data_IF_223210123402
#
_entry.id   IF_223210123402
#
_cell.length_a   1.000
_cell.length_b   1.000
_cell.length_c   1.000
_cell.angle_alpha   90.00
_cell.angle_beta   90.00
_cell.angle_gamma   90.00
#
_symmetry.space_group_name_H-M   'P 1'
#
loop_
_entity.id
_entity.type
_entity.pdbx_description
1 polymer ?
#
# COMPACT_ATOMS: atom_id res chain seq x y z
N UNK A 1 29.15 3.04 7.01
CA UNK A 1 29.55 4.12 8.16
C UNK A 1 28.63 4.22 9.12
N UNK A 2 28.86 4.36 10.46
CA UNK A 2 28.27 4.83 11.05
C UNK A 2 28.89 6.34 12.47
N UNK A 3 28.39 6.87 13.22
CA UNK A 3 28.78 7.09 14.59
C UNK A 3 29.70 6.66 14.98
N UNK A 4 29.88 5.39 15.39
CA UNK A 4 30.53 4.58 16.22
C UNK A 4 32.12 3.94 15.00
N UNK A 5 31.42 4.02 14.39
CA UNK A 5 32.56 3.18 12.99
C UNK A 5 32.45 4.33 11.71
N UNK A 6 33.23 5.33 12.07
CA UNK A 6 33.55 6.47 10.99
C UNK A 6 34.76 5.96 9.65
N UNK A 7 34.43 5.11 9.43
CA UNK A 7 34.99 4.13 8.00
C UNK A 7 36.91 4.15 8.41
N UNK A 8 37.08 3.64 7.33
CA UNK A 8 38.65 3.24 7.50
C UNK A 8 39.22 3.85 6.44
N UNK A 9 40.59 4.33 6.48
CA UNK A 9 41.39 5.30 5.58
C UNK A 9 41.65 3.90 4.39
N UNK A 10 42.11 4.51 3.15
CA UNK A 10 42.38 4.07 2.55
C UNK A 10 43.64 3.98 2.90
N UNK A 11 44.56 2.62 2.12
CA UNK A 11 46.20 2.27 1.82
C UNK A 11 46.74 3.26 2.07
N UNK A 12 48.33 4.19 2.21
CA UNK A 12 48.97 5.06 2.11
C UNK A 12 48.95 5.38 0.27
N UNK A 13 48.66 6.23 0.03
CA UNK A 13 49.54 6.58 -1.53
C UNK A 13 48.68 6.07 -2.85
N UNK A 14 47.53 5.89 -2.13
CA UNK A 14 46.15 5.89 -3.38
C UNK A 14 46.14 6.73 -3.82
N UNK A 15 45.42 7.19 -5.30
CA UNK A 15 44.99 8.73 -5.40
C UNK A 15 43.15 8.18 -5.50
N UNK A 16 42.35 9.20 -4.95
CA UNK A 16 41.22 9.14 -4.78
C UNK A 16 40.20 8.58 -5.42
N UNK A 17 40.27 9.10 -6.87
CA UNK A 17 39.82 8.00 -8.01
C UNK A 17 40.03 6.42 -8.17
N UNK A 18 41.20 5.95 -7.31
CA UNK A 18 41.42 4.50 -6.99
C UNK A 18 40.62 3.83 -5.81
N UNK A 19 39.94 4.70 -5.10
CA UNK A 19 39.27 4.22 -4.01
C UNK A 19 37.57 4.48 -3.59
N UNK A 20 37.29 3.34 -3.21
CA UNK A 20 35.88 3.01 -3.25
C UNK A 20 35.48 2.26 -2.15
N UNK A 21 34.44 2.81 -1.68
CA UNK A 21 33.87 1.90 0.07
C UNK A 21 33.42 0.27 -0.46
N UNK A 22 33.67 -0.61 0.39
CA UNK A 22 33.34 -1.70 0.26
C UNK A 22 31.64 -1.88 1.12
N UNK A 23 31.04 -1.10 1.84
CA UNK A 23 30.05 -1.56 2.11
C UNK A 23 28.71 -1.87 1.54
N UNK A 24 27.39 -2.52 1.86
CA UNK A 24 26.18 -3.04 0.94
C UNK A 24 25.25 -2.38 1.81
N UNK A 25 23.97 -2.02 1.48
CA UNK A 25 22.88 -1.99 1.89
C UNK A 25 22.22 -3.45 2.36
N UNK A 26 22.60 -4.07 3.93
CA UNK A 26 21.71 -5.15 4.45
C UNK A 26 20.41 -5.35 4.56
N UNK A 27 19.97 -5.99 4.55
CA UNK A 27 18.20 -6.04 4.78
C UNK A 27 18.13 -6.43 6.48
N UNK A 28 16.73 -6.38 6.58
CA UNK A 28 17.00 -6.89 8.16
C UNK A 28 17.09 -8.34 8.08
N UNK A 29 17.54 -8.42 8.91
CA UNK A 29 17.69 -10.47 9.18
C UNK A 29 19.17 -10.80 8.59
N UNK A 30 19.87 -9.63 7.81
CA UNK A 30 21.30 -9.78 7.51
C UNK A 30 21.18 -10.31 6.03
N UNK A 31 20.49 -10.46 5.12
CA UNK A 31 20.05 -10.73 3.94
C UNK A 31 20.68 -9.58 2.58
N UNK A 32 21.42 -9.76 2.22
CA UNK A 32 22.30 -8.95 0.99
C UNK A 32 21.34 -9.00 -0.22
N UNK A 33 20.54 -7.86 -0.14
CA UNK A 33 19.65 -7.66 -1.46
C UNK A 33 19.35 -6.60 -2.14
N UNK A 34 20.32 -5.41 -1.55
CA UNK A 34 20.41 -4.26 -1.71
C UNK A 34 22.57 -3.87 -1.98
N UNK A 35 22.56 -3.14 -3.61
CA UNK A 35 24.16 -3.03 -3.60
C UNK A 35 23.84 -1.35 -3.75
N UNK A 36 24.86 -0.27 -2.73
CA UNK A 36 24.77 0.73 -2.71
C UNK A 36 25.75 1.09 -3.20
N UNK A 37 25.41 2.15 -4.01
CA UNK A 37 26.25 2.53 -5.35
C UNK A 37 27.22 3.81 -4.92
N UNK A 38 26.23 4.74 -4.35
CA UNK A 38 27.02 6.00 -3.89
C UNK A 38 26.65 6.06 -2.27
N UNK A 39 27.41 6.56 -1.95
CA UNK A 39 27.19 6.84 -0.07
C UNK A 39 28.04 8.35 0.42
N UNK A 40 27.15 9.18 1.14
CA UNK A 40 28.28 10.63 1.71
C UNK A 40 28.28 9.78 2.84
N UNK A 41 29.64 10.06 3.49
CA UNK A 41 29.85 9.69 4.78
C UNK A 41 29.09 10.26 6.06
N UNK A 42 29.10 9.38 7.08
CA UNK A 42 27.50 10.36 8.24
C UNK A 42 28.55 11.46 9.03
N UNK A 43 28.00 12.01 9.29
CA UNK A 43 28.40 13.55 10.35
C UNK A 43 29.31 13.01 11.51
N UNK A 44 30.65 13.38 12.05
CA UNK A 44 31.16 12.51 13.05
C UNK A 44 30.99 13.80 13.86
N UNK A 45 30.28 13.41 14.89
CA UNK A 45 30.00 14.80 15.93
C UNK A 45 30.85 14.33 17.19
N UNK A 46 31.93 14.82 17.50
CA UNK A 46 32.82 14.92 18.96
C UNK A 46 34.08 14.83 19.02
N UNK A 47 34.19 15.08 20.16
CA UNK A 47 35.80 15.72 20.27
C UNK A 47 36.80 14.12 19.98
N UNK A 48 36.23 12.84 19.17
CA UNK A 48 37.25 11.97 18.65
C UNK A 48 38.86 12.73 17.70
N UNK A 49 39.62 12.53 18.20
CA UNK A 49 40.76 12.88 17.46
C UNK A 49 41.05 11.86 16.54
N UNK A 50 39.98 11.81 15.37
CA UNK A 50 39.54 10.75 14.16
C UNK A 50 40.69 11.87 13.31
N UNK A 51 41.34 10.77 12.37
CA UNK A 51 42.10 11.65 10.99
C UNK A 51 41.10 11.90 10.09
N UNK A 52 40.62 13.09 9.77
CA UNK A 52 40.05 13.75 8.87
C UNK A 52 40.51 12.74 7.40
N UNK A 53 40.08 11.76 6.57
CA UNK A 53 40.11 11.24 5.38
C UNK A 53 38.82 11.02 4.69
N UNK A 54 39.14 10.56 3.26
CA UNK A 54 37.89 10.54 2.11
C UNK A 54 37.19 9.95 2.40
N UNK A 55 37.13 8.74 3.74
CA UNK A 55 35.95 7.87 3.97
C UNK A 55 35.25 8.55 5.26
N UNK A 56 35.58 9.76 5.90
CA UNK A 56 34.56 10.17 6.94
C UNK A 56 34.68 11.35 6.73
N UNK A 57 34.95 12.09 5.56
CA UNK A 57 34.13 13.58 4.99
C UNK A 57 33.00 13.46 4.33
N UNK A 58 32.26 13.94 5.03
CA UNK A 58 30.37 14.52 4.90
C UNK A 58 30.92 15.11 3.69
N UNK A 59 31.60 15.91 3.13
CA UNK A 59 31.47 17.10 2.36
C UNK A 59 31.58 16.29 0.77
N UNK A 60 31.81 14.84 0.98
CA UNK A 60 32.24 14.28 0.38
C UNK A 60 31.04 13.01 -0.49
N UNK A 61 30.98 12.76 -1.82
CA UNK A 61 30.41 11.21 -2.49
C UNK A 61 31.26 10.27 -2.57
N UNK A 62 31.15 9.50 -2.19
CA UNK A 62 31.72 8.14 -2.39
C UNK A 62 31.49 7.35 -3.27
N UNK A 63 32.16 6.63 -4.67
CA UNK A 63 31.18 5.39 -5.25
C UNK A 63 31.69 4.21 -4.54
N UNK A 64 31.16 3.33 -4.82
CA UNK A 64 31.63 2.09 -3.87
C UNK A 64 32.39 1.05 -5.10
N UNK A 65 32.94 0.10 -4.38
CA UNK A 65 34.13 -0.40 -5.09
C UNK A 65 33.66 -1.10 -6.04
N UNK A 66 32.37 -1.41 -6.30
CA UNK A 66 31.88 -2.48 -7.45
C UNK A 66 31.71 -1.10 -8.63
N UNK A 67 30.55 0.06 -7.65
CA UNK A 67 30.68 0.81 -9.40
C UNK A 67 32.00 1.05 -9.77
N UNK A 68 33.00 1.87 -8.95
CA UNK A 68 34.36 1.82 -10.10
C UNK A 68 34.87 1.26 -10.55
N UNK A 69 34.82 -0.33 -10.14
CA UNK A 69 35.22 -1.06 -11.24
C UNK A 69 34.27 -1.01 -12.72
N UNK A 70 33.55 -1.19 -12.52
CA UNK A 70 32.36 -1.24 -13.92
C UNK A 70 32.28 -0.09 -14.27
N UNK A 71 32.36 1.61 -14.02
CA UNK A 71 33.16 2.61 -14.36
C UNK A 71 34.27 2.80 -15.41
N UNK A 72 35.15 1.98 -14.74
CA UNK A 72 36.68 2.31 -15.53
C UNK A 72 36.56 1.20 -16.54
N UNK A 73 36.04 -0.07 -16.69
CA UNK A 73 35.78 -0.73 -17.87
C UNK A 73 34.88 -0.58 -18.71
N UNK A 74 33.90 0.26 -18.60
CA UNK A 74 32.90 0.88 -19.47
C UNK A 74 33.29 2.37 -20.00
N UNK A 75 34.27 3.11 -19.63
CA UNK A 75 35.25 4.07 -20.07
C UNK A 75 36.25 3.86 -21.25
N UNK A 76 36.83 2.80 -21.12
CA UNK A 76 37.69 1.52 -22.16
C UNK A 76 36.65 1.57 -23.72
N UNK A 77 35.18 0.84 -23.39
CA UNK A 77 34.41 1.00 -23.79
C UNK A 77 33.71 2.45 -24.63
N UNK A 78 34.35 3.79 -24.15
CA UNK A 78 33.44 5.09 -24.34
C UNK A 78 32.23 5.20 -24.05
N UNK A 79 31.86 4.88 -22.48
CA UNK A 79 30.84 4.91 -22.02
C UNK A 79 31.00 5.36 -21.06
N UNK A 80 29.95 6.74 -20.41
CA UNK A 80 30.34 7.70 -19.68
C UNK A 80 28.83 7.68 -18.77
N UNK A 81 29.33 8.13 -17.35
CA UNK A 81 28.30 8.15 -16.20
C UNK A 81 28.05 9.44 -16.50
N UNK A 82 26.49 9.57 -16.11
CA UNK A 82 25.97 10.69 -16.25
C UNK A 82 24.71 10.97 -15.48
N UNK A 83 24.32 12.28 -14.26
CA UNK A 83 23.91 12.11 -13.72
C UNK A 83 22.61 13.34 -14.00
N UNK A 84 21.70 13.13 -14.06
CA UNK A 84 20.36 13.84 -15.08
C UNK A 84 20.39 14.91 -13.69
N UNK A 85 19.48 15.99 -13.89
CA UNK A 85 18.91 16.72 -13.10
C UNK A 85 17.89 16.57 -12.38
N UNK A 86 16.94 15.68 -12.54
CA UNK A 86 16.04 14.34 -11.67
C UNK A 86 16.96 13.21 -10.27
N UNK A 87 18.17 13.60 -10.81
CA UNK A 87 19.68 13.12 -10.05
C UNK A 87 19.55 11.65 -10.56
N UNK A 88 18.98 11.57 -11.37
CA UNK A 88 18.99 9.73 -12.18
C UNK A 88 20.19 9.45 -12.43
N UNK A 89 20.61 8.70 -12.27
CA UNK A 89 22.27 8.18 -12.79
C UNK A 89 21.95 7.16 -13.89
N UNK A 90 22.80 7.57 -15.25
CA UNK A 90 23.01 7.04 -16.22
C UNK A 90 24.09 6.55 -16.98
N UNK A 91 24.05 5.46 -17.21
CA UNK A 91 25.41 4.55 -18.24
C UNK A 91 24.95 4.78 -19.29
N UNK A 92 25.70 5.65 -20.16
CA UNK A 92 25.44 5.77 -21.55
C UNK A 92 23.90 6.02 -21.38
N UNK A 93 22.65 4.92 -22.79
CA UNK A 93 21.62 4.99 -22.41
C UNK A 93 20.80 4.15 -21.77
N UNK A 94 21.68 3.50 -20.44
CA UNK A 94 20.84 2.95 -19.66
C UNK A 94 20.51 3.49 -18.45
N UNK A 95 19.42 3.62 -17.43
CA UNK A 95 19.18 4.07 -16.32
C UNK A 95 19.76 3.21 -15.15
N UNK A 96 19.94 3.32 -14.58
CA UNK A 96 20.39 2.80 -13.42
C UNK A 96 18.74 2.40 -12.57
N UNK A 97 17.89 2.45 -12.25
CA UNK A 97 17.23 2.43 -11.36
C UNK A 97 16.95 2.03 -9.87
N UNK A 98 17.32 3.51 -9.28
CA UNK A 98 17.32 3.61 -8.29
C UNK A 98 15.93 2.98 -6.94
N UNK A 99 16.55 2.62 -5.88
CA UNK A 99 15.43 1.83 -4.89
C UNK A 99 14.83 2.71 -4.15
N UNK A 100 13.35 2.86 -4.44
CA UNK A 100 12.86 3.56 -3.56
C UNK A 100 12.17 2.93 -2.03
N UNK A 101 11.71 3.67 -1.28
CA UNK A 101 11.64 3.42 0.45
C UNK A 101 10.33 2.16 0.51
N UNK A 102 9.90 2.25 -0.77
CA UNK A 102 8.29 1.65 -0.71
C UNK A 102 8.43 0.42 -2.38
N UNK A 103 9.44 0.68 -2.71
CA UNK A 103 9.33 -0.56 -3.62
C UNK A 103 9.67 -1.52 -3.52
N UNK A 104 8.31 -2.21 -4.47
CA UNK A 104 7.94 -4.23 -4.59
C UNK A 104 7.52 -4.26 -2.75
N UNK A 105 8.18 -5.43 -2.25
CA UNK A 105 8.49 -5.68 -0.90
C UNK A 105 8.88 -4.90 0.16
N UNK A 106 9.23 -3.24 0.16
CA UNK A 106 9.83 -2.91 0.78
C UNK A 106 8.57 -2.00 1.34
N UNK A 107 8.48 -1.32 3.02
CA UNK A 107 7.98 -0.53 3.72
C UNK A 107 8.68 0.60 4.37
N UNK A 108 9.13 1.53 4.52
CA UNK A 108 9.74 2.61 4.83
C UNK A 108 11.46 1.93 5.05
N UNK A 109 11.86 1.49 3.64
CA UNK A 109 13.42 0.82 3.73
C UNK A 109 13.90 1.94 3.97
N UNK A 110 15.08 1.98 4.57
CA UNK A 110 16.32 2.84 5.02
C UNK A 110 17.11 2.79 3.48
N UNK A 111 16.57 3.97 2.53
CA UNK A 111 17.05 3.87 1.01
C UNK A 111 18.41 5.06 1.22
N UNK A 112 19.22 5.41 2.01
CA UNK A 112 19.97 6.65 2.02
C UNK A 112 21.38 6.35 0.96
N UNK A 113 21.81 7.15 0.32
CA UNK A 113 22.26 7.23 -0.98
C UNK A 113 21.84 6.36 -2.06
N UNK A 114 22.51 6.58 -3.19
CA UNK A 114 21.73 5.65 -3.75
C UNK A 114 22.21 3.84 -4.12
N UNK A 115 20.82 3.52 -4.24
CA UNK A 115 20.78 2.05 -3.84
C UNK A 115 19.76 1.49 -4.84
N UNK A 116 20.61 0.36 -5.75
CA UNK A 116 19.54 -0.61 -6.40
C UNK A 116 19.12 -2.33 -5.98
N UNK A 117 18.28 -2.64 -6.37
CA UNK A 117 18.10 -4.26 -6.51
C UNK A 117 19.53 -4.99 -6.75
N UNK A 118 19.76 -5.87 -6.36
CA UNK A 118 21.08 -6.94 -6.84
C UNK A 118 19.89 -7.90 -7.75
N UNK A 119 20.07 -8.31 -9.12
CA UNK A 119 19.72 -9.13 -10.02
C UNK A 119 20.47 -10.31 -9.79
N UNK A 120 21.53 -11.19 -8.97
CA UNK A 120 21.81 -12.03 -8.93
C UNK A 120 22.13 -12.86 -10.35
N UNK A 121 23.20 -12.96 -10.60
CA UNK A 121 23.75 -13.98 -11.90
C UNK A 121 23.56 -15.64 -11.86
N UNK A 122 23.95 -15.72 -10.42
CA UNK A 122 24.34 -17.30 -9.90
C UNK A 122 24.68 -17.41 -8.73
N UNK A 123 24.66 -18.03 -8.17
CA UNK A 123 24.42 -18.92 -6.55
C UNK A 123 26.25 -18.39 -6.30
N UNK A 124 27.06 -19.02 -6.94
CA UNK A 124 28.74 -19.09 -6.60
C UNK A 124 29.59 -18.77 -7.92
N UNK A 125 29.00 -19.27 -9.41
CA UNK A 125 29.97 -19.13 -10.49
C UNK A 125 29.60 -17.71 -11.54
N UNK A 126 29.47 -16.51 -10.71
CA UNK A 126 29.39 -15.09 -11.38
C UNK A 126 30.56 -15.18 -12.69
N UNK A 127 31.65 -15.40 -11.46
CA UNK A 127 33.12 -15.36 -12.78
C UNK A 127 33.72 -16.36 -12.12
N UNK A 128 34.88 -16.89 -13.26
CA UNK A 128 36.07 -17.72 -13.14
C UNK A 128 36.65 -17.54 -11.86
N UNK A 129 37.05 -18.47 -11.00
CA UNK A 129 37.67 -18.40 -9.37
C UNK A 129 39.16 -19.33 -10.03
N UNK A 130 40.16 -18.46 -9.30
CA UNK A 130 41.77 -19.30 -9.62
C UNK A 130 42.30 -18.67 -7.80
N UNK A 131 42.90 -19.82 -7.31
CA UNK A 131 43.66 -19.22 -6.42
C UNK A 131 44.69 -18.22 -6.75
N UNK A 132 44.97 -17.74 -5.58
CA UNK A 132 46.48 -16.55 -5.39
C UNK A 132 47.42 -17.41 -5.68
N UNK A 133 47.93 -18.22 -5.29
CA UNK A 133 48.76 -19.56 -5.08
C UNK A 133 49.17 -19.63 -6.84
N UNK A 134 48.08 -20.35 -7.15
CA UNK A 134 48.06 -20.57 -8.88
C UNK A 134 48.62 -19.79 -9.83
N UNK A 135 48.08 -18.49 -9.45
CA UNK A 135 48.94 -16.94 -10.26
C UNK A 135 49.89 -16.91 -9.70
N UNK A 136 50.93 -17.24 -8.66
CA UNK A 136 51.86 -16.78 -8.44
C UNK A 136 52.99 -17.78 -9.05
N UNK A 137 52.44 -18.99 -9.06
CA UNK A 137 52.83 -19.90 -9.73
C UNK A 137 53.01 -19.87 -11.10
N UNK A 138 52.26 -19.21 -11.79
CA UNK A 138 52.17 -19.41 -13.33
C UNK A 138 51.18 -20.31 -14.44
N UNK A 139 50.14 -20.81 -13.27
CA UNK A 139 49.78 -21.85 -13.26
C UNK A 139 48.33 -21.59 -14.46
N UNK A 140 48.14 -19.85 -14.11
CA UNK A 140 46.37 -19.69 -14.68
C UNK A 140 46.65 -19.42 -15.94
N UNK A 141 45.70 -19.89 -16.73
CA UNK A 141 45.72 -19.33 -18.24
C UNK A 141 45.57 -17.36 -18.53
N UNK A 142 46.22 -16.88 -19.19
CA UNK A 142 46.60 -15.59 -19.58
C UNK A 142 45.19 -15.23 -19.97
N UNK A 143 44.27 -15.63 -20.80
CA UNK A 143 42.94 -15.80 -21.17
C UNK A 143 41.83 -15.57 -19.95
N UNK A 144 42.21 -15.67 -18.83
CA UNK A 144 41.42 -15.70 -17.26
C UNK A 144 41.28 -14.51 -17.08
N UNK A 145 42.70 -13.82 -17.11
CA UNK A 145 42.98 -12.36 -17.11
C UNK A 145 43.02 -11.03 -18.09
N UNK A 146 43.10 -11.31 -18.66
CA UNK A 146 43.39 -10.78 -20.21
C UNK A 146 42.19 -9.79 -20.39
N UNK A 147 42.17 -8.67 -20.63
CA UNK A 147 40.70 -7.88 -20.67
C UNK A 147 39.83 -7.95 -19.70
N UNK A 148 40.38 -8.93 -18.73
CA UNK A 148 38.83 -8.75 -17.89
C UNK A 148 38.80 -8.07 -16.58
N UNK A 149 37.73 -7.75 -15.70
CA UNK A 149 38.28 -7.34 -14.63
C UNK A 149 38.79 -8.40 -13.67
N UNK A 150 39.62 -7.79 -12.52
CA UNK A 150 40.02 -9.15 -11.68
C UNK A 150 39.55 -8.20 -10.52
N UNK A 151 38.59 -9.68 -9.52
CA UNK A 151 38.58 -9.26 -8.55
C UNK A 151 39.58 -10.15 -7.69
N UNK A 152 40.39 -9.28 -6.52
CA UNK A 152 40.81 -10.43 -5.67
C UNK A 152 40.94 -9.91 -4.36
N UNK A 153 40.20 -11.31 -3.38
CA UNK A 153 39.49 -11.14 -2.28
C UNK A 153 39.50 -12.27 -0.97
N UNK A 154 39.16 -12.47 -0.71
CA UNK A 154 39.12 -13.93 0.78
C UNK A 154 37.64 -14.92 0.28
N UNK A 155 37.77 -15.59 -0.06
CA UNK A 155 36.30 -16.66 -0.32
C UNK A 155 36.40 -17.31 0.72
N UNK A 156 37.20 -17.53 1.76
CA UNK A 156 37.54 -18.38 3.37
C UNK A 156 36.41 -18.03 4.30
N UNK A 157 35.80 -18.95 4.77
CA UNK A 157 34.75 -18.38 5.92
C UNK A 157 35.52 -18.17 7.30
N UNK A 158 36.69 -18.06 7.70
CA UNK A 158 37.27 -17.75 8.57
C UNK A 158 37.48 -15.79 8.42
N UNK A 159 37.43 -15.23 7.30
CA UNK A 159 37.36 -13.83 6.75
C UNK A 159 36.29 -13.02 7.37
N UNK A 160 35.62 -13.45 7.66
CA UNK A 160 34.28 -13.34 8.54
C UNK A 160 33.28 -11.94 7.21
N UNK A 161 34.01 -12.00 5.94
CA UNK A 161 33.44 -11.01 5.12
C UNK A 161 32.53 -12.12 4.25
N UNK A 162 30.71 -12.07 4.93
CA UNK A 162 30.13 -13.48 4.58
C UNK A 162 28.76 -13.07 4.48
N UNK A 163 27.72 -13.13 3.46
CA UNK A 163 26.43 -12.51 3.93
C UNK A 163 25.69 -13.41 3.48
N UNK A 164 24.35 -13.14 4.15
CA UNK A 164 23.80 -14.29 3.88
C UNK A 164 22.75 -13.45 2.45
N UNK A 165 21.91 -14.51 1.68
CA UNK A 165 21.41 -13.71 0.24
C UNK A 165 20.33 -14.57 0.17
N UNK A 166 19.52 -14.69 -0.95
CA UNK A 166 18.15 -15.01 -1.40
C UNK A 166 18.75 -16.35 -1.49
N UNK A 167 20.15 -16.94 -1.83
CA UNK A 167 20.23 -18.63 -1.97
C UNK A 167 21.09 -19.19 -0.88
N UNK A 168 20.54 -18.58 0.54
CA UNK A 168 21.37 -18.97 1.69
C UNK A 168 20.13 -19.94 2.53
N UNK A 169 19.48 -20.75 1.73
CA UNK A 169 18.35 -21.48 2.50
C UNK A 169 19.00 -22.83 3.14
N UNK A 170 17.89 -23.29 4.20
CA UNK A 170 18.51 -24.05 4.78
C UNK A 170 19.36 -25.38 4.43
N UNK A 171 19.08 -25.89 3.40
CA UNK A 171 19.57 -27.67 3.40
C UNK A 171 21.19 -27.29 2.76
N UNK A 172 21.57 -25.99 2.80
CA UNK A 172 22.76 -26.11 1.76
C UNK A 172 24.63 -25.90 2.39
N UNK A 173 25.16 -26.71 2.09
CA UNK A 173 26.40 -26.99 3.01
C UNK A 173 27.38 -25.74 3.01
N UNK A 174 27.16 -24.74 1.79
CA UNK A 174 27.57 -23.15 2.60
C UNK A 174 26.48 -22.45 2.03
N UNK A 175 25.95 -21.73 3.42
CA UNK A 175 24.61 -20.93 3.44
C UNK A 175 25.52 -19.41 3.20
N UNK A 176 26.73 -19.32 2.82
CA UNK A 176 26.80 -18.13 3.28
C UNK A 176 27.93 -17.49 1.35
N UNK A 177 27.96 -15.99 1.30
CA UNK A 177 28.40 -15.80 -0.10
C UNK A 177 29.52 -14.87 0.62
N UNK A 178 30.37 -14.93 -0.56
CA UNK A 178 32.05 -14.37 0.07
C UNK A 178 31.53 -12.50 -0.26
N UNK A 179 32.08 -11.71 0.15
CA UNK A 179 32.00 -10.34 0.14
C UNK A 179 32.42 -10.02 -1.54
N UNK A 180 33.44 -10.43 -1.28
CA UNK A 180 34.00 -10.54 -3.38
C UNK A 180 33.47 -11.30 -4.13
N UNK A 181 32.87 -12.23 -4.17
CA UNK A 181 31.89 -12.48 -4.40
C UNK A 181 30.45 -11.89 -4.76
N UNK A 182 29.91 -11.12 -4.01
CA UNK A 182 28.83 -10.52 -3.90
C UNK A 182 28.93 -9.18 -4.44
N UNK A 183 30.73 -8.72 -4.60
CA UNK A 183 30.73 -7.35 -5.49
C UNK A 183 30.90 -7.46 -7.39
N UNK A 184 31.08 -8.80 -7.42
CA UNK A 184 31.49 -9.53 -8.68
C UNK A 184 30.06 -9.47 -8.93
N UNK A 185 28.70 -9.90 -8.35
CA UNK A 185 27.89 -10.22 -8.72
C UNK A 185 27.66 -8.67 -9.35
N UNK A 186 27.38 -7.65 -8.49
CA UNK A 186 27.17 -5.76 -8.50
C UNK A 186 27.78 -5.63 -9.92
N UNK A 187 29.18 -5.75 -10.13
CA UNK A 187 29.87 -5.66 -11.30
C UNK A 187 29.08 -6.15 -12.52
N UNK A 188 29.27 -7.35 -12.47
CA UNK A 188 28.07 -8.15 -13.55
C UNK A 188 27.03 -7.38 -13.67
N UNK A 189 26.15 -7.58 -12.76
CA UNK A 189 24.79 -6.42 -13.05
C UNK A 189 24.82 -5.28 -13.92
N UNK A 190 26.01 -4.47 -13.71
CA UNK A 190 26.27 -3.14 -14.10
C UNK A 190 26.43 -3.07 -15.38
N UNK A 191 27.45 -4.15 -15.86
CA UNK A 191 27.84 -4.54 -16.92
C UNK A 191 27.23 -4.69 -18.16
N UNK A 192 25.99 -6.05 -17.05
CA UNK A 192 25.36 -6.73 -18.48
C UNK A 192 23.95 -5.83 -18.54
N UNK A 193 23.98 -4.84 -17.82
CA UNK A 193 22.67 -4.51 -18.08
C UNK A 193 23.15 -3.08 -18.97
N UNK A 194 24.10 -2.68 -18.85
CA UNK A 194 24.90 -1.72 -19.71
C UNK A 194 24.92 -1.86 -21.31
N UNK A 195 25.64 -2.97 -20.98
CA UNK A 195 26.07 -4.06 -23.01
C UNK A 195 25.03 -4.55 -23.00
N UNK A 196 24.67 -5.71 -22.81
CA UNK A 196 23.53 -6.88 -23.00
C UNK A 196 22.24 -6.49 -22.89
N UNK A 197 21.91 -5.22 -22.34
CA UNK A 197 20.38 -4.66 -22.23
C UNK A 197 19.84 -5.82 -21.24
N UNK A 198 20.60 -6.12 -20.35
CA UNK A 198 19.70 -7.21 -19.19
C UNK A 198 18.95 -6.35 -18.51
N UNK A 199 17.46 -6.99 -18.11
CA UNK A 199 16.89 -6.10 -17.15
C UNK A 199 17.13 -6.28 -15.86
N UNK A 200 17.02 -4.72 -15.56
CA UNK A 200 16.91 -4.47 -14.07
C UNK A 200 15.57 -5.08 -13.36
N UNK A 201 15.31 -4.56 -12.05
CA UNK A 201 14.15 -4.87 -10.98
C UNK A 201 13.22 -3.53 -11.45
N UNK A 202 12.33 -3.45 -11.91
CA UNK A 202 11.40 -2.75 -11.92
C UNK A 202 10.03 -2.88 -11.28
N UNK A 203 9.25 -1.72 -10.89
CA UNK A 203 8.06 -1.92 -9.75
C UNK A 203 7.23 -0.86 -10.64
N UNK A 204 6.11 -1.39 -10.01
CA UNK A 204 4.91 -0.58 -10.22
C UNK A 204 4.89 0.83 -9.24
N UNK A 205 4.08 2.11 -9.88
CA UNK A 205 3.66 2.70 -9.11
C UNK A 205 2.58 2.82 -7.90
N UNK A 206 2.54 3.18 -6.83
CA UNK A 206 1.68 2.68 -5.92
C UNK A 206 0.18 2.63 -6.17
N UNK A 207 -0.18 3.63 -6.91
CA UNK A 207 -1.51 4.04 -7.41
C UNK A 207 -1.83 2.04 -8.71
N UNK A 208 -0.93 1.96 -8.99
CA UNK A 208 -0.81 0.72 -10.05
C UNK A 208 -1.22 -0.54 -9.13
N UNK A 209 -0.34 -0.39 -8.16
CA UNK A 209 -0.21 -1.77 -6.98
C UNK A 209 -2.11 -1.84 -6.28
N UNK A 210 -2.52 -0.13 -5.92
CA UNK A 210 -3.79 0.29 -5.46
C UNK A 210 -4.87 -0.39 -6.30
N UNK A 211 -4.86 -0.11 -7.50
CA UNK A 211 -5.57 -0.47 -8.82
C UNK A 211 -5.87 -2.44 -8.64
N UNK A 212 -4.46 -2.44 -9.22
CA UNK A 212 -3.93 -4.29 -9.10
C UNK A 212 -5.10 -5.42 -7.64
N UNK A 213 -4.74 -4.63 -6.81
CA UNK A 213 -5.29 -5.33 -5.45
C UNK A 213 -6.85 -5.53 -5.51
N UNK A 214 -7.36 -3.71 -5.75
CA UNK A 214 -8.57 -3.38 -5.86
C UNK A 214 -9.43 -4.51 -6.99
N UNK A 215 -9.11 -4.91 -8.25
CA UNK A 215 -9.55 -5.44 -9.22
C UNK A 215 -9.32 -7.14 -8.72
N UNK A 216 -8.36 -7.62 -8.20
CA UNK A 216 -8.55 -9.08 -7.68
C UNK A 216 -9.51 -8.84 -6.44
N UNK A 217 -10.00 -8.18 -5.39
CA UNK A 217 -10.76 -7.70 -4.63
C UNK A 217 -12.31 -7.74 -5.51
N UNK A 218 -12.60 -6.70 -6.56
CA UNK A 218 -13.48 -7.36 -6.81
C UNK A 218 -13.99 -8.10 -7.60
N UNK A 219 -13.21 -8.97 -8.34
CA UNK A 219 -12.88 -10.24 -8.60
C UNK A 219 -13.56 -11.17 -7.78
N UNK A 220 -13.18 -11.20 -6.58
CA UNK A 220 -12.89 -12.16 -5.53
C UNK A 220 -14.45 -12.06 -5.33
N UNK A 221 -14.91 -10.94 -4.83
CA UNK A 221 -16.60 -10.65 -4.34
C UNK A 221 -17.72 -11.08 -5.50
N UNK A 222 -17.32 -10.68 -6.54
CA UNK A 222 -18.18 -10.90 -8.40
C UNK A 222 -18.34 -12.65 -8.08
N UNK A 223 -16.95 -13.20 -8.40
CA UNK A 223 -17.50 -14.44 -7.93
C UNK A 223 -18.24 -15.35 -6.74
N UNK A 224 -18.14 -14.99 -5.80
CA UNK A 224 -18.61 -15.00 -4.01
C UNK A 224 -20.33 -15.03 -4.44
N UNK A 225 -20.27 -13.96 -4.45
CA UNK A 225 -21.37 -13.54 -5.47
C UNK A 225 -22.90 -14.16 -6.29
N UNK A 226 -22.22 -14.55 -7.38
CA UNK A 226 -21.97 -15.03 -8.84
C UNK A 226 -22.67 -16.86 -8.71
N UNK A 227 -21.95 -17.48 -7.84
CA UNK A 227 -21.69 -19.04 -7.86
C UNK A 227 -21.58 -19.18 -6.64
N UNK A 228 -23.10 -20.12 -6.31
CA UNK A 228 -23.89 -20.39 -5.31
C UNK A 228 -23.32 -21.55 -4.86
N UNK A 229 -22.56 -22.76 -5.71
CA UNK A 229 -21.96 -23.95 -5.61
C UNK A 229 -20.64 -24.05 -5.06
N UNK A 230 -20.55 -24.30 -4.05
CA UNK A 230 -19.10 -24.52 -3.03
C UNK A 230 -18.40 -24.66 -4.06
N UNK A 231 -18.39 -25.97 -4.23
CA UNK A 231 -17.44 -26.86 -5.06
C UNK A 231 -16.87 -26.20 -6.38
N UNK A 232 -17.94 -25.43 -6.94
CA UNK A 232 -17.32 -24.48 -8.45
C UNK A 232 -16.50 -23.60 -7.87
N UNK A 233 -17.34 -22.79 -7.10
CA UNK A 233 -16.96 -21.45 -6.78
C UNK A 233 -15.48 -21.75 -5.85
N UNK A 234 -14.96 -23.20 -5.13
CA UNK A 234 -14.07 -23.12 -4.70
C UNK A 234 -12.57 -23.66 -6.01
N UNK A 235 -13.29 -24.12 -7.54
CA UNK A 235 -12.59 -24.72 -8.57
C UNK A 235 -12.33 -23.02 -8.99
N UNK A 236 -13.18 -22.24 -8.90
CA UNK A 236 -13.04 -20.84 -9.47
C UNK A 236 -11.96 -20.13 -8.76
N UNK A 237 -11.95 -20.06 -7.92
CA UNK A 237 -10.87 -19.43 -6.79
C UNK A 237 -9.58 -19.82 -7.11
N UNK A 238 -9.18 -20.98 -6.98
CA UNK A 238 -8.12 -22.38 -7.19
C UNK A 238 -7.47 -21.20 -8.45
N UNK A 239 -8.59 -21.67 -9.79
CA UNK A 239 -7.59 -21.24 -11.05
C UNK A 239 -7.70 -19.46 -10.85
N UNK A 240 -8.47 -18.56 -10.70
CA UNK A 240 -8.05 -17.34 -10.44
C UNK A 240 -6.64 -17.15 -10.35
N UNK A 241 -6.70 -17.47 -8.53
CA UNK A 241 -5.44 -17.70 -8.04
C UNK A 241 -4.05 -18.24 -8.53
N UNK A 242 -3.95 -19.42 -9.32
CA UNK A 242 -3.25 -20.13 -9.81
C UNK A 242 -2.84 -18.58 -11.57
N UNK A 243 -4.23 -18.14 -12.11
CA UNK A 243 -4.03 -17.23 -12.78
C UNK A 243 -2.89 -15.98 -12.32
N UNK A 244 -3.51 -15.57 -11.44
CA UNK A 244 -3.04 -14.68 -10.49
C UNK A 244 -1.00 -14.86 -10.28
N UNK A 245 -1.32 -15.84 -9.71
CA UNK A 245 0.37 -16.37 -9.98
C UNK A 245 1.10 -16.33 -11.18
N UNK A 246 0.44 -16.67 -12.05
CA UNK A 246 0.83 -17.24 -13.64
C UNK A 246 0.98 -15.38 -14.20
N UNK A 247 0.36 -15.03 -14.28
CA UNK A 247 0.99 -13.47 -14.41
C UNK A 247 1.77 -12.76 -13.91
N UNK A 248 1.59 -12.39 -12.36
CA UNK A 248 2.63 -11.97 -11.74
C UNK A 248 4.29 -12.68 -11.61
N UNK A 249 4.04 -14.25 -12.19
CA UNK A 249 5.40 -14.52 -12.52
C UNK A 249 5.88 -13.97 -13.92
N UNK A 250 5.23 -14.13 -15.00
CA UNK A 250 5.44 -13.86 -16.55
C UNK A 250 5.89 -12.53 -16.32
N UNK A 251 5.26 -11.25 -15.60
CA UNK A 251 6.21 -9.70 -14.73
C UNK A 251 7.33 -10.09 -14.35
N UNK A 252 7.70 -11.08 -13.74
CA UNK A 252 8.76 -11.30 -12.38
C UNK A 252 9.96 -12.03 -13.73
N UNK A 253 9.37 -12.51 -14.48
CA UNK A 253 10.82 -13.23 -15.70
C UNK A 253 10.76 -11.79 -16.91
N UNK A 254 10.27 -11.00 -16.71
CA UNK A 254 10.55 -9.61 -17.65
C UNK A 254 11.12 -8.44 -16.34
N UNK A 255 11.76 -9.07 -15.15
CA UNK A 255 12.30 -7.88 -14.44
C UNK A 255 11.04 -7.23 -13.49
N UNK A 256 10.05 -7.47 -13.76
CA UNK A 256 9.09 -6.41 -12.97
C UNK A 256 8.80 -7.15 -11.53
N UNK A 257 8.64 -6.51 -10.14
CA UNK A 257 8.72 -7.67 -9.33
C UNK A 257 7.08 -6.36 -8.53
N UNK A 258 5.82 -7.63 -8.84
CA UNK A 258 4.91 -7.23 -8.47
C UNK A 258 4.18 -7.46 -7.34
N UNK A 259 2.98 -7.17 -6.57
CA UNK A 259 2.32 -7.64 -5.43
C UNK A 259 1.52 -8.70 -5.83
N UNK A 260 2.11 -10.03 -5.13
CA UNK A 260 1.15 -11.52 -5.43
C UNK A 260 0.35 -11.36 -3.86
N UNK A 261 0.75 -11.91 -3.00
CA UNK A 261 0.30 -11.74 -1.37
C UNK A 261 -0.98 -11.27 -1.31
N UNK A 262 -1.04 -10.19 -1.65
CA UNK A 262 -1.72 -9.03 -1.02
C UNK A 262 -3.24 -8.78 -2.08
N UNK A 263 -3.07 -9.02 -3.42
CA UNK A 263 -3.75 -9.70 -4.44
C UNK A 263 -4.46 -10.89 -3.71
N UNK A 264 -3.59 -11.63 -3.69
CA UNK A 264 -4.55 -13.01 -3.29
C UNK A 264 -4.96 -12.90 -2.16
N UNK A 265 -4.51 -12.44 -0.81
CA UNK A 265 -5.43 -12.18 0.49
C UNK A 265 -6.62 -11.25 -0.31
N UNK A 266 -6.76 -10.46 -0.82
CA UNK A 266 -7.81 -9.58 -1.03
C UNK A 266 -8.89 -10.62 -2.05
N UNK A 267 -8.93 -11.05 -2.55
CA UNK A 267 -9.48 -11.72 -3.46
C UNK A 267 -10.11 -13.09 -2.12
N UNK A 268 -9.60 -13.68 -1.51
CA UNK A 268 -9.88 -15.12 -0.64
C UNK A 268 -10.77 -13.98 0.58
N UNK A 269 -10.27 -12.86 1.07
CA UNK A 269 -10.77 -12.04 1.89
C UNK A 269 -12.18 -11.97 1.76
N UNK A 270 -12.06 -11.19 0.33
CA UNK A 270 -13.46 -10.51 0.23
C UNK A 270 -14.52 -11.30 -0.41
N UNK A 271 -13.94 -12.45 -1.50
CA UNK A 271 -14.87 -13.81 -1.11
C UNK A 271 -15.63 -14.49 -0.12
N UNK A 272 -14.19 -14.75 0.82
CA UNK A 272 -15.32 -15.38 1.99
C UNK A 272 -15.84 -14.98 2.93
N UNK A 273 -15.87 -13.36 2.77
CA UNK A 273 -16.42 -12.28 3.82
C UNK A 273 -18.11 -12.25 2.66
N UNK A 274 -17.81 -12.44 1.48
CA UNK A 274 -19.71 -12.52 1.01
C UNK A 274 -19.93 -13.78 1.05
N UNK A 275 -19.60 -14.92 1.36
CA UNK A 275 -20.12 -16.32 0.97
C UNK A 275 -20.46 -16.29 2.60
N UNK A 276 -19.64 -15.61 3.56
CA UNK A 276 -19.98 -15.79 5.10
C UNK A 276 -21.43 -14.73 5.03
N UNK A 277 -21.39 -13.61 4.65
CA UNK A 277 -22.72 -12.77 4.80
C UNK A 277 -23.83 -13.07 3.94
N UNK A 278 -23.74 -13.95 2.45
CA UNK A 278 -24.94 -14.57 1.85
C UNK A 278 -25.47 -16.17 2.78
N UNK A 279 -24.42 -16.79 3.35
CA UNK A 279 -24.77 -17.80 4.33
C UNK A 279 -25.55 -17.19 5.30
N UNK A 280 -25.25 -16.53 6.34
CA UNK A 280 -25.63 -15.88 7.79
C UNK A 280 -27.04 -15.00 7.03
N UNK A 281 -27.15 -14.91 6.17
CA UNK A 281 -28.70 -13.77 5.53
C UNK A 281 -29.63 -15.42 4.97
N UNK A 282 -29.28 -16.29 4.84
CA UNK A 282 -29.59 -17.24 4.32
C UNK A 282 -30.36 -18.60 5.11
N UNK A 283 -29.34 -19.00 6.46
CA UNK A 283 -29.70 -19.30 7.58
C UNK A 283 -30.54 -18.64 8.41
N UNK A 284 -31.01 -17.32 8.16
CA UNK A 284 -31.91 -16.73 9.25
C UNK A 284 -31.97 -16.16 10.25
N UNK A 285 -30.81 -15.87 10.55
CA UNK A 285 -30.20 -15.59 11.70
C UNK A 285 -30.89 -14.01 11.36
N UNK A 286 -30.56 -13.55 10.50
CA UNK A 286 -30.52 -11.86 10.14
C UNK A 286 -32.19 -11.67 10.33
N UNK A 287 -33.07 -12.72 10.46
CA UNK A 287 -34.78 -12.78 10.57
C UNK A 287 -34.81 -13.24 12.08
N UNK A 288 -33.67 -14.07 12.39
CA UNK A 288 -33.70 -14.01 14.17
C UNK A 288 -33.30 -12.68 14.70
N UNK A 289 -32.53 -12.15 14.41
CA UNK A 289 -32.15 -11.15 15.17
C UNK A 289 -33.31 -10.15 14.91
N UNK A 290 -33.69 -9.33 13.95
CA UNK A 290 -34.68 -8.69 13.52
C UNK A 290 -35.78 -8.85 14.66
N UNK A 291 -36.37 -10.20 14.34
CA UNK A 291 -37.59 -10.49 14.99
C UNK A 291 -37.32 -10.55 16.79
N UNK A 292 -36.60 -10.79 17.07
CA UNK A 292 -35.90 -10.38 18.59
C UNK A 292 -36.10 -8.89 19.00
N UNK A 293 -34.95 -8.27 18.19
CA UNK A 293 -35.33 -6.78 18.66
C UNK A 293 -36.82 -6.43 17.65
N UNK A 294 -37.38 -6.68 16.86
CA UNK A 294 -38.60 -6.32 17.00
C UNK A 294 -39.69 -6.11 18.58
N UNK A 295 -39.32 -7.57 18.92
CA UNK A 295 -40.01 -8.14 20.54
C UNK A 295 -39.66 -7.16 21.74
N UNK A 296 -38.05 -7.01 21.73
CA UNK A 296 -37.29 -6.50 22.43
C UNK A 296 -37.70 -4.96 22.63
N UNK A 297 -38.00 -4.14 21.67
CA UNK A 297 -38.49 -2.66 21.41
C UNK A 297 -39.66 -2.51 21.56
N UNK A 298 -41.08 -4.08 21.71
CA UNK A 298 -42.28 -3.67 21.82
C UNK A 298 -43.24 -2.97 20.29
N UNK A 299 -42.17 -3.26 18.89
CA UNK A 299 -42.73 -2.44 17.33
C UNK A 299 -43.35 -3.35 17.03
N UNK A 300 -44.59 -3.96 17.81
CA UNK A 300 -45.84 -4.43 17.50
C UNK A 300 -46.72 -3.43 17.08
N UNK A 301 -46.70 -3.09 15.81
CA UNK A 301 -48.13 -2.10 15.23
C UNK A 301 -49.11 -2.94 14.99
N UNK A 302 -49.78 -3.39 16.64
CA UNK A 302 -50.96 -3.64 16.92
C UNK A 302 -52.25 -3.36 15.97
N UNK A 303 -52.41 -4.21 14.92
CA UNK A 303 -53.17 -3.62 13.92
C UNK A 303 -54.18 -3.36 14.03
N UNK A 304 -55.11 -4.25 15.42
CA UNK A 304 -56.27 -3.43 16.15
C UNK A 304 -56.11 -2.21 16.37
N UNK A 305 -55.04 -1.97 17.32
CA UNK A 305 -55.19 -0.43 18.04
C UNK A 305 -54.53 0.66 16.92
N UNK A 306 -54.31 0.03 15.81
CA UNK A 306 -53.91 1.08 14.88
C UNK A 306 -55.44 1.52 14.14
N UNK A 307 -56.61 0.58 13.73
CA UNK A 307 -58.05 0.35 13.31
C UNK A 307 -58.94 1.49 14.42
N UNK A 308 -58.79 0.57 15.82
CA UNK A 308 -59.31 1.71 16.81
C UNK A 308 -58.92 2.84 16.51
N UNK A 309 -57.76 3.48 16.90
CA UNK A 309 -56.88 4.83 16.62
C UNK A 309 -57.56 5.58 15.36
N UNK A 310 -57.45 4.95 14.46
CA UNK A 310 -57.78 5.53 12.64
C UNK A 310 -59.54 5.63 13.27
N UNK A 311 -60.32 5.07 13.97
CA UNK A 311 -61.49 5.17 14.09
C UNK A 311 -62.26 6.49 14.93
N UNK A 312 -61.66 5.93 16.08
CA UNK A 312 -61.70 7.41 17.35
C UNK A 312 -61.30 8.51 16.36
N UNK A 313 -60.32 9.05 15.99
CA UNK A 313 -59.53 10.09 14.51
C UNK A 313 -60.62 10.47 13.67
N UNK A 314 -61.49 9.52 13.02
CA UNK A 314 -61.97 9.71 12.16
C UNK A 314 -63.60 9.91 12.82
N UNK A 315 -64.03 9.83 13.94
CA UNK A 315 -65.17 9.89 14.36
C UNK A 315 -65.61 11.08 15.44
N UNK A 316 -63.99 11.87 15.82
CA UNK A 316 -63.67 12.76 16.06
C UNK A 316 -64.48 14.29 15.55
N UNK A 317 -64.89 14.93 16.68
CA UNK A 317 -65.66 16.28 16.26
C UNK A 317 -64.95 16.74 14.90
N UNK A 318 -63.48 16.94 14.97
CA UNK A 318 -62.55 17.90 13.67
C UNK A 318 -62.77 17.34 12.59
N UNK A 319 -62.87 15.96 12.33
CA UNK A 319 -62.89 15.20 11.43
C UNK A 319 -63.97 15.37 10.69
N UNK A 320 -65.28 15.37 11.42
CA UNK A 320 -66.48 15.40 10.62
C UNK A 320 -67.03 17.10 10.44
N UNK A 321 -66.27 17.91 11.00
CA UNK A 321 -66.30 19.56 10.73
C UNK A 321 -65.34 19.67 9.55
N UNK A 322 -64.02 18.79 9.17
CA UNK A 322 -63.56 19.23 7.99
C UNK A 322 -64.45 18.40 7.03
N UNK A 323 -65.10 17.43 7.12
CA UNK A 323 -65.53 16.82 5.73
C UNK A 323 -66.97 17.80 5.59
N UNK A 324 -67.74 18.85 6.63
CA UNK A 324 -68.52 19.45 6.37
C UNK A 324 -68.44 20.99 6.10
N UNK A 325 -67.41 21.07 6.15
CA UNK A 325 -66.13 21.85 5.32
C UNK A 325 -65.91 21.98 4.06
N UNK A 326 -65.61 20.87 3.43
CA UNK A 326 -65.07 20.26 2.41
C UNK A 326 -66.84 20.62 1.70
N UNK A 327 -67.75 19.47 1.93
CA UNK A 327 -68.75 19.51 1.00
C UNK A 327 -69.29 21.10 1.34
N UNK A 328 -69.28 22.23 1.94
CA UNK A 328 -69.66 23.47 1.59
C UNK A 328 -69.02 23.88 0.87
N UNK A 329 -67.75 23.68 0.53
CA UNK A 329 -67.17 24.69 -0.21
C UNK A 329 -67.16 23.82 -1.51
N UNK A 330 -67.61 22.86 -1.75
CA UNK A 330 -67.73 21.66 -3.61
C UNK A 330 -68.78 22.66 -3.59
N UNK A 331 -70.50 23.06 -2.33
CA UNK A 331 -71.77 23.22 -3.33
C UNK A 331 -71.41 24.74 -3.25
N UNK A 332 -70.61 25.36 -2.57
CA UNK A 332 -70.10 27.02 -3.33
C UNK A 332 -69.45 26.98 -4.55
N UNK A 333 -68.25 26.01 -4.99
CA UNK A 333 -67.80 26.02 -6.11
C UNK A 333 -69.06 25.64 -7.25
N UNK A 334 -69.82 25.18 -7.02
CA UNK A 334 -71.08 24.33 -7.98
C UNK A 334 -71.59 25.93 -8.34
N UNK A 335 -72.09 26.21 -7.33
CA UNK A 335 -73.50 27.80 -7.38
C UNK A 335 -72.39 28.72 -8.38
N UNK A 336 -71.22 28.92 -7.87
CA UNK A 336 -70.07 30.40 -8.72
C UNK A 336 -69.97 29.49 -10.28
N UNK A 337 -70.53 28.15 -10.43
CA UNK A 337 -70.46 27.61 -12.08
C UNK A 337 -71.41 27.50 -12.96
N UNK A 338 -72.23 28.17 -12.24
CA UNK A 338 -74.00 28.65 -12.42
C UNK A 338 -74.68 30.27 -13.28
N UNK A 339 -73.89 30.84 -12.94
CA UNK A 339 -74.36 32.03 -13.06
C UNK A 339 -73.41 33.19 -13.80
N UNK A 340 -73.22 32.77 -15.07
CA UNK A 340 -72.59 33.80 -15.68
C UNK A 340 -73.30 33.44 -17.11
N UNK A 341 -73.71 34.50 -18.27
CA UNK A 341 -74.01 33.94 -19.33
C UNK A 341 -73.35 34.14 -20.79
N UNK A 342 -72.74 33.41 -21.13
CA UNK A 342 -72.07 33.63 -22.82
C UNK A 342 -72.55 34.57 -23.63
N UNK A 343 -71.87 35.53 -24.58
CA UNK A 343 -71.73 36.11 -25.16
C UNK A 343 -70.44 36.19 -26.29
N UNK A 344 -70.21 36.95 -27.35
CA UNK A 344 -68.80 36.49 -28.16
C UNK A 344 -68.58 37.92 -28.66
N UNK A 345 -67.12 38.68 -27.87
CA UNK A 345 -66.14 39.43 -28.98
C UNK A 345 -65.00 39.68 -29.65
N UNK A 346 -64.41 40.20 -30.61
CA UNK A 346 -63.75 39.49 -30.76
C UNK A 346 -62.18 40.42 -31.15
N UNK A 347 -60.91 40.03 -31.12
CA UNK A 347 -59.76 41.14 -31.35
C UNK A 347 -58.93 41.17 -30.45
N UNK A 348 -57.74 41.19 -30.52
CA UNK A 348 -56.48 41.22 -29.94
C UNK A 348 -55.91 42.62 -29.55
N UNK A 349 -55.37 42.42 -28.39
CA UNK A 349 -53.57 42.79 -28.82
C UNK A 349 -53.27 43.11 -27.08
N UNK A 350 -52.28 43.02 -26.68
CA UNK A 350 -50.88 43.52 -26.03
C UNK A 350 -51.30 42.98 -24.69
N UNK A 351 -50.04 42.57 -24.24
CA UNK A 351 -49.41 42.78 -22.97
C UNK A 351 -49.72 44.09 -21.88
N UNK A 352 -49.69 42.97 -20.40
CA UNK A 352 -50.05 43.75 -19.04
C UNK A 352 -49.52 42.86 -17.71
N UNK A 353 -49.30 42.94 -17.31
CA UNK A 353 -48.64 41.82 -15.79
C UNK A 353 -49.93 41.55 -15.02
N UNK A 354 -49.78 40.16 -14.45
CA UNK A 354 -50.96 40.49 -12.99
C UNK A 354 -50.26 39.51 -12.09
N UNK A 355 -50.46 39.98 -10.66
CA UNK A 355 -49.31 39.83 -9.31
C UNK A 355 -48.81 38.62 -9.12
N UNK A 356 -47.98 38.14 -8.49
CA UNK A 356 -47.82 36.84 -7.43
C UNK A 356 -48.69 36.61 -6.64
N UNK A 357 -49.23 35.04 -6.41
CA UNK A 357 -49.43 33.93 -5.59
C UNK A 357 -48.71 33.02 -4.86
N UNK A 358 -47.37 33.07 -5.51
CA UNK A 358 -46.41 32.39 -4.66
C UNK A 358 -45.66 32.36 -3.15
N UNK A 359 -45.67 33.73 -2.71
CA UNK A 359 -45.75 34.11 -1.50
C UNK A 359 -45.75 33.66 -0.36
N UNK A 360 -47.04 33.34 -0.23
CA UNK A 360 -47.53 32.80 0.76
C UNK A 360 -47.02 31.41 0.99
N UNK A 361 -47.10 30.57 0.43
CA UNK A 361 -47.25 29.23 0.15
C UNK A 361 -45.83 28.73 1.05
N UNK A 362 -44.46 29.89 0.60
CA UNK A 362 -43.44 29.67 0.48
C UNK A 362 -42.77 29.96 1.98
N UNK A 363 -43.22 30.97 2.29
CA UNK A 363 -43.14 31.62 3.51
C UNK A 363 -43.78 30.69 4.72
N UNK A 364 -45.02 29.72 4.30
CA UNK A 364 -45.27 28.62 5.61
C UNK A 364 -44.34 27.46 5.67
N UNK A 365 -44.05 27.01 4.24
CA UNK A 365 -42.96 26.05 4.05
C UNK A 365 -41.97 26.19 5.06
N UNK A 366 -41.22 27.44 4.96
CA UNK A 366 -39.81 27.96 5.70
C UNK A 366 -40.31 28.06 6.89
N UNK A 367 -41.41 28.26 7.62
CA UNK A 367 -41.35 28.08 8.58
C UNK A 367 -41.48 26.54 9.06
N UNK A 368 -42.15 25.97 8.53
CA UNK A 368 -42.25 24.58 9.31
C UNK A 368 -40.63 23.73 9.08
N UNK A 369 -39.98 24.19 7.96
CA UNK A 369 -38.46 24.00 7.87
C UNK A 369 -37.65 24.37 9.58
N UNK A 370 -37.66 25.65 9.68
CA UNK A 370 -37.24 25.90 10.85
C UNK A 370 -37.80 25.33 12.28
N UNK A 371 -38.54 25.61 11.97
CA UNK A 371 -39.93 24.80 13.73
C UNK A 371 -38.76 23.23 13.29
N UNK A 372 -38.69 22.07 12.29
CA UNK A 372 -38.29 20.99 12.17
C UNK A 372 -36.63 21.05 12.93
N UNK A 373 -36.04 21.89 12.31
CA UNK A 373 -34.28 22.68 12.83
C UNK A 373 -34.60 22.68 14.33
N UNK A 374 -35.23 23.60 14.79
CA UNK A 374 -35.03 23.93 16.50
C UNK A 374 -35.96 22.76 17.18
N UNK A 375 -35.96 21.56 16.53
CA UNK A 375 -36.85 20.16 17.38
C UNK A 375 -35.76 19.37 17.19
N UNK A 376 -34.70 19.19 16.00
CA UNK A 376 -33.88 18.59 15.89
C UNK A 376 -32.02 18.57 17.05
N UNK A 377 -32.15 20.72 17.02
CA UNK A 377 -31.57 21.09 18.04
C UNK A 377 -31.79 20.71 19.64
N UNK A 378 -32.94 20.55 19.74
CA UNK A 378 -33.43 20.42 21.36
C UNK A 378 -33.13 18.87 21.59
N UNK A 379 -33.37 17.77 20.60
CA UNK A 379 -32.67 16.77 21.26
C UNK A 379 -31.67 16.38 21.26
N UNK A 380 -30.75 16.96 19.84
CA UNK A 380 -28.97 16.51 20.66
C UNK A 380 -28.72 17.23 21.51
N UNK A 381 -29.56 18.66 22.29
CA UNK A 381 -28.91 18.89 23.87
C UNK A 381 -29.36 17.71 24.67
N UNK A 382 -30.84 17.46 24.57
CA UNK A 382 -31.06 16.12 25.76
C UNK A 382 -30.51 15.35 25.73
N UNK A 383 -29.05 14.69 24.58
CA UNK A 383 -28.69 13.54 24.60
C UNK A 383 -27.10 14.28 25.05
N UNK A 384 -26.61 15.60 24.76
CA UNK A 384 -25.61 15.90 25.91
C UNK A 384 -25.47 16.08 27.62
N UNK A 385 -26.56 16.55 27.98
CA UNK A 385 -26.81 16.18 28.98
C UNK A 385 -26.45 15.12 29.65
N UNK A 386 -27.21 13.75 29.37
CA UNK A 386 -26.98 12.57 30.00
C UNK A 386 -26.05 12.07 29.96
N UNK A 387 -24.76 12.35 29.08
CA UNK A 387 -23.19 11.51 29.52
C UNK A 387 -22.35 12.49 30.48
N UNK A 388 -22.55 13.67 30.54
CA UNK A 388 -21.98 14.83 32.25
C UNK A 388 -22.34 13.82 33.05
N UNK A 389 -23.08 12.83 33.43
CA UNK A 389 -22.89 11.97 34.89
C UNK A 389 -22.48 11.05 35.14
N UNK A 390 -21.09 10.27 34.91
CA UNK A 390 -20.65 9.49 35.27
C UNK A 390 -19.30 9.14 34.94
N UNK A 391 -18.17 10.01 36.48
CA UNK A 391 -16.94 10.07 36.06
C UNK A 391 -16.74 9.57 37.22
N UNK A 392 -15.98 8.47 37.64
CA UNK A 392 -15.36 7.43 38.87
C UNK A 392 -14.10 7.14 38.52
N UNK A 393 -12.97 7.55 38.52
CA UNK A 393 -11.42 6.76 37.62
C UNK A 393 -10.99 5.43 38.55
N UNK A 394 -10.66 4.88 37.62
CA UNK A 394 -9.94 3.32 37.76
C UNK A 394 -8.59 3.66 37.01
N UNK A 395 -7.26 3.69 37.76
CA UNK A 395 -6.33 4.00 37.40
C UNK A 395 -5.69 2.69 37.30
N UNK A 396 -4.78 3.09 36.09
CA UNK A 396 -3.82 2.05 35.05
C UNK A 396 -2.37 2.07 35.52
N UNK A 397 -2.21 0.00 35.71
CA UNK A 397 -0.87 -0.02 35.85
C UNK A 397 -0.36 -0.92 35.88
N UNK A 398 0.34 -1.92 35.16
CA UNK A 398 1.03 -3.35 35.72
C UNK A 398 1.17 -4.03 34.86
N UNK A 399 2.22 -4.18 33.77
CA UNK A 399 2.81 -4.97 32.97
C UNK A 399 3.05 -6.21 33.32
N UNK A 400 2.95 -7.32 31.94
CA UNK A 400 3.15 -8.59 31.85
C UNK A 400 4.53 -8.59 31.41
N UNK A 401 5.31 -9.61 32.26
CA UNK A 401 6.89 -10.33 31.83
C UNK A 401 7.00 -11.47 32.38
N UNK A 402 7.49 -12.46 31.89
CA UNK A 402 8.02 -14.18 31.68
C UNK A 402 8.67 -14.13 32.58
N UNK A 403 8.90 -15.54 33.04
CA UNK A 403 10.27 -16.23 33.42
C UNK A 403 9.74 -17.11 34.55
N UNK A 404 10.28 -18.19 34.78
CA UNK A 404 11.69 -19.00 34.67
C UNK A 404 11.26 -20.61 35.35
N UNK A 405 11.26 -21.19 34.78
CA UNK A 405 11.63 -22.96 34.80
C UNK A 405 12.98 -23.09 36.06
N UNK A 406 12.52 -24.00 36.71
CA UNK A 406 13.85 -24.67 37.43
C UNK A 406 13.67 -25.34 38.25
N UNK A 407 13.70 -26.83 39.22
CA UNK A 407 13.60 -26.89 40.23
C UNK A 407 14.14 -27.59 41.41
N UNK A 408 13.86 -27.97 42.49
CA UNK A 408 14.58 -28.25 43.55
C UNK A 408 13.88 -29.74 44.73
N UNK A 409 14.57 -30.44 45.03
CA UNK A 409 14.49 -31.47 45.55
C UNK A 409 13.71 -31.80 46.97
N UNK A 410 12.36 -32.40 46.56
CA UNK A 410 12.52 -33.57 48.11
C UNK A 410 10.92 -34.34 47.56
#
# INVERSE_FOLDING_TARGET
GSRDNPGSPPPPGLPENRVGFADFGVDPGGILRRALLFMKPPIIEGKSSIQKHLCNDNSQVLASFNLQLALRYLQRQKIYPKLAPDQSFWLGKTKLKELESNDGGYSHADVRGYQILINYRSRRQVANQVRITDVLEGKVDPHLVKDKIVLIGYTTETVKDLFYTPYSGQQQKKQFMPGIVAHAQVVSQILSTVLDNRPMFWFWPEWAEILWISGWSIVGGTLASRIAHPAKLGGTFAAMLSGCCAISFGIFLLGGWVPVAAPALALILTGGSIVSADRFNKAGYGKAISDRVKQVFKIEIDQAKKEQQVAEITESDFFKELQQKKDKLRISKKETSEKAPSEPQEITAGAAELPKAESQTDEYLTQLQEKAKQQKQRAAVTESESSSKTGVPIDAGGAASSAETKPDDE
#
